data_IF_505379771156
#
_entry.id   IF_505379771156
#
_cell.length_a   1.000
_cell.length_b   1.000
_cell.length_c   1.000
_cell.angle_alpha   90.00
_cell.angle_beta   90.00
_cell.angle_gamma   90.00
#
_symmetry.space_group_name_H-M   'P 1'
#
loop_
_entity.id
_entity.type
_entity.pdbx_description
1 polymer ?
#
# COMPACT_ATOMS: atom_id res chain seq x y z
N UNK A 1 9.43 -21.69 2.89
CA UNK A 1 9.06 -21.75 4.25
C UNK A 1 8.17 -20.33 4.42
N UNK A 2 7.10 -19.88 4.47
CA UNK A 2 6.54 -18.59 4.63
C UNK A 2 6.87 -18.08 5.97
N UNK A 3 7.45 -16.72 6.47
CA UNK A 3 7.53 -16.43 7.67
C UNK A 3 6.07 -15.42 7.62
N UNK A 4 4.60 -15.84 7.60
CA UNK A 4 3.95 -15.40 8.45
C UNK A 4 4.55 -14.49 9.01
N UNK A 5 4.61 -12.88 8.70
CA UNK A 5 4.63 -11.98 10.27
C UNK A 5 3.84 -12.03 11.07
N UNK A 6 3.53 -12.65 11.98
CA UNK A 6 2.11 -12.35 13.00
C UNK A 6 2.68 -11.07 13.66
N UNK A 7 1.67 -10.31 12.84
CA UNK A 7 1.93 -8.76 13.94
C UNK A 7 0.73 -8.68 14.43
N UNK A 8 1.14 -8.58 15.70
CA UNK A 8 0.58 -7.99 17.36
C UNK A 8 -0.48 -7.10 17.09
N UNK A 9 -1.72 -7.10 16.88
CA UNK A 9 -2.91 -6.46 16.84
C UNK A 9 -3.07 -6.29 18.25
N UNK A 10 -3.96 -4.81 18.43
CA UNK A 10 -4.37 -4.76 19.98
C UNK A 10 -5.48 -4.48 20.16
N UNK A 11 -6.34 -5.03 20.72
CA UNK A 11 -7.80 -4.70 20.66
C UNK A 11 -8.29 -3.34 21.25
N UNK A 12 -9.38 -2.87 20.46
CA UNK A 12 -9.97 -1.39 20.98
C UNK A 12 -9.92 -1.05 22.25
N UNK A 13 -9.04 -0.05 22.84
CA UNK A 13 -8.79 0.51 24.25
C UNK A 13 -10.40 1.10 24.30
N UNK A 14 -10.92 0.75 25.91
CA UNK A 14 -12.11 0.95 26.13
C UNK A 14 -11.82 2.81 26.63
N UNK A 15 -12.94 2.85 26.02
CA UNK A 15 -13.00 4.60 26.16
C UNK A 15 -12.12 5.40 25.39
N UNK A 16 -11.62 5.19 23.85
CA UNK A 16 -11.27 5.89 23.38
C UNK A 16 -11.29 7.16 22.61
N UNK A 17 -12.57 7.12 22.60
CA UNK A 17 -13.48 8.83 22.42
C UNK A 17 -12.65 9.51 23.43
N UNK A 18 -12.52 9.34 25.06
CA UNK A 18 -12.46 10.00 25.65
C UNK A 18 -10.37 10.49 25.35
N UNK A 19 -9.91 10.30 24.60
CA UNK A 19 -8.30 10.10 24.61
C UNK A 19 -8.46 11.04 23.20
N UNK A 20 -9.02 12.39 23.46
CA UNK A 20 -9.10 13.42 22.77
C UNK A 20 -7.45 14.25 21.75
N UNK A 21 -6.13 13.73 22.74
CA UNK A 21 -4.95 14.43 22.16
C UNK A 21 -4.27 13.14 21.35
N UNK A 22 -4.81 12.13 21.19
CA UNK A 22 -4.26 11.08 20.20
C UNK A 22 -4.21 11.51 19.00
N UNK A 23 -2.60 11.51 18.45
CA UNK A 23 -2.37 11.62 16.68
C UNK A 23 -2.08 10.19 16.15
N UNK A 24 -2.05 9.46 16.79
CA UNK A 24 -1.38 8.21 16.33
C UNK A 24 -1.79 6.94 16.97
N UNK A 25 -2.72 6.30 15.98
CA UNK A 25 -3.86 5.27 16.70
C UNK A 25 -3.36 3.99 15.70
N UNK A 26 -2.62 2.81 15.68
CA UNK A 26 -2.22 1.79 14.65
C UNK A 26 -2.38 0.30 15.21
N UNK A 27 -2.38 -0.50 14.48
CA UNK A 27 -2.62 -2.01 14.64
C UNK A 27 -3.78 -2.20 15.48
N UNK A 28 -4.58 -1.62 15.25
CA UNK A 28 -5.92 -1.77 16.17
C UNK A 28 -6.72 -2.78 15.15
N UNK A 29 -7.48 -3.76 15.69
CA UNK A 29 -8.47 -4.72 15.39
C UNK A 29 -9.52 -4.73 15.76
N UNK A 30 -10.25 -4.25 14.34
CA UNK A 30 -11.43 -3.81 14.79
C UNK A 30 -12.42 -5.42 14.32
N UNK A 31 -13.79 -5.24 14.96
CA UNK A 31 -14.29 -7.00 15.10
C UNK A 31 -15.89 -6.31 14.29
N UNK A 32 -15.78 -5.29 13.29
CA UNK A 32 -17.07 -4.79 13.18
C UNK A 32 -18.48 -4.74 13.96
N UNK A 33 -18.36 -4.07 15.09
CA UNK A 33 -19.51 -3.58 15.76
C UNK A 33 -19.03 -2.21 15.76
N UNK A 34 -20.64 -1.50 15.61
CA UNK A 34 -20.41 -0.63 14.68
C UNK A 34 -20.13 0.61 15.95
N UNK A 35 -19.86 -0.06 17.39
CA UNK A 35 -19.17 1.04 18.88
C UNK A 35 -17.46 1.63 18.36
N UNK A 36 -17.12 0.47 17.30
CA UNK A 36 -15.19 0.34 17.22
C UNK A 36 -14.72 1.72 16.38
N UNK A 37 -15.51 1.76 15.54
CA UNK A 37 -15.27 3.23 14.49
C UNK A 37 -15.78 4.24 15.25
N UNK A 38 -16.81 4.37 15.39
CA UNK A 38 -17.65 5.50 15.77
C UNK A 38 -16.79 6.09 17.39
N UNK A 39 -16.22 5.58 17.99
CA UNK A 39 -15.22 6.13 19.15
C UNK A 39 -13.44 7.29 18.19
N UNK A 40 -13.40 5.75 17.47
CA UNK A 40 -12.36 7.20 16.71
C UNK A 40 -12.73 8.03 15.86
N UNK A 41 -13.88 8.12 15.35
CA UNK A 41 -13.88 9.23 14.34
C UNK A 41 -14.01 10.78 15.64
N UNK A 42 -14.85 10.50 16.65
CA UNK A 42 -14.37 11.65 17.54
C UNK A 42 -12.93 12.17 18.03
N UNK A 43 -11.90 11.32 17.43
CA UNK A 43 -10.82 11.95 17.74
C UNK A 43 -9.91 12.90 16.81
N UNK A 44 -10.24 13.90 16.92
CA UNK A 44 -10.76 15.38 16.29
C UNK A 44 -8.63 15.74 15.67
N UNK A 45 -7.79 14.91 16.71
CA UNK A 45 -6.29 15.17 16.61
C UNK A 45 -5.43 14.06 15.92
N UNK A 46 -6.20 12.78 15.50
CA UNK A 46 -5.73 12.04 14.91
C UNK A 46 -5.06 12.20 13.56
N UNK A 47 -4.13 12.05 13.00
CA UNK A 47 -3.33 11.88 12.24
C UNK A 47 -3.04 10.87 11.44
N UNK A 48 -2.53 9.70 12.15
CA UNK A 48 -2.35 8.46 11.69
C UNK A 48 -3.59 7.30 12.49
N UNK A 49 -4.36 6.52 11.50
CA UNK A 49 -5.02 5.42 11.93
C UNK A 49 -4.58 4.57 11.23
N UNK A 50 -4.25 3.07 11.33
CA UNK A 50 -3.80 1.69 11.37
C UNK A 50 -4.76 0.71 11.54
N UNK A 51 -5.86 -0.30 11.19
CA UNK A 51 -6.72 -0.83 11.66
C UNK A 51 -6.33 -2.05 10.73
N UNK A 52 -6.68 -3.11 11.73
CA UNK A 52 -6.45 -4.76 11.17
C UNK A 52 -8.37 -5.26 11.04
N UNK A 53 -8.92 -5.68 9.98
CA UNK A 53 -9.89 -6.19 10.03
C UNK A 53 -9.77 -7.87 9.70
N UNK A 54 -10.39 -8.40 11.14
CA UNK A 54 -10.00 -9.63 10.78
C UNK A 54 -11.81 -10.69 11.06
N UNK A 55 -11.99 -11.40 10.50
CA UNK A 55 -13.08 -12.38 10.67
C UNK A 55 -13.72 -12.62 8.75
N UNK A 56 -14.53 -13.45 9.39
CA UNK A 56 -15.12 -14.15 8.07
C UNK A 56 -16.20 -12.91 7.18
N UNK A 57 -16.31 -12.29 7.87
CA UNK A 57 -17.88 -11.22 7.20
C UNK A 57 -17.76 -9.93 7.81
N UNK A 58 -16.61 -9.46 7.64
CA UNK A 58 -16.13 -7.66 7.73
C UNK A 58 -16.79 -7.65 7.00
N UNK A 59 -17.55 -7.20 6.62
CA UNK A 59 -18.63 -5.80 5.30
C UNK A 59 -17.54 -4.54 5.18
N UNK A 60 -16.49 -4.82 4.08
CA UNK A 60 -15.92 -4.02 3.79
C UNK A 60 -16.36 -2.28 3.42
N UNK A 61 -17.51 -2.13 3.18
CA UNK A 61 -18.57 -1.46 2.88
C UNK A 61 -18.77 -0.55 3.93
N UNK A 62 -19.34 -1.14 4.83
CA UNK A 62 -19.26 -0.73 6.37
C UNK A 62 -18.33 -0.30 6.98
N UNK A 63 -17.04 -0.36 6.64
CA UNK A 63 -15.79 -0.16 7.40
C UNK A 63 -15.50 1.28 6.40
N UNK A 64 -15.45 0.67 5.61
CA UNK A 64 -15.23 1.86 4.12
C UNK A 64 -16.08 3.72 4.91
N UNK A 65 -17.02 3.36 4.81
CA UNK A 65 -18.46 3.52 5.58
C UNK A 65 -18.36 4.34 6.99
N UNK A 66 -17.55 4.02 7.98
CA UNK A 66 -17.49 4.14 8.87
C UNK A 66 -15.76 5.20 8.79
N UNK A 67 -15.12 4.60 7.69
CA UNK A 67 -13.89 5.53 7.48
C UNK A 67 -13.80 6.98 7.03
N UNK A 68 -15.24 7.47 5.90
CA UNK A 68 -15.62 8.52 5.61
C UNK A 68 -15.81 9.28 6.74
N UNK A 69 -16.57 8.84 8.11
CA UNK A 69 -16.64 9.88 9.11
C UNK A 69 -15.90 10.15 9.89
N UNK A 70 -14.49 10.08 9.60
CA UNK A 70 -13.23 10.18 10.88
C UNK A 70 -12.74 11.67 10.28
N UNK A 71 -12.41 12.28 11.02
CA UNK A 71 -12.43 13.60 10.80
C UNK A 71 -11.18 14.05 10.11
N UNK A 72 -11.31 14.91 9.56
CA UNK A 72 -10.74 15.47 8.50
C UNK A 72 -8.78 15.78 8.89
N UNK A 73 -8.90 15.39 10.29
CA UNK A 73 -7.05 15.85 10.32
C UNK A 73 -5.87 14.65 10.00
N UNK A 74 -7.17 13.22 10.01
CA UNK A 74 -6.17 12.25 9.43
C UNK A 74 -5.50 12.29 8.30
N UNK A 75 -4.36 11.87 7.61
CA UNK A 75 -3.38 11.63 7.10
C UNK A 75 -3.14 10.77 6.22
N UNK A 76 -2.95 9.68 7.26
CA UNK A 76 -1.95 8.34 6.94
C UNK A 76 -3.37 7.44 7.75
N UNK A 77 -3.71 6.67 6.56
CA UNK A 77 -4.37 5.20 6.62
C UNK A 77 -3.78 3.97 6.50
N UNK A 78 -3.78 2.82 7.67
CA UNK A 78 -3.21 1.63 7.05
C UNK A 78 -4.76 0.63 7.62
N UNK A 79 -4.78 -0.41 6.10
CA UNK A 79 -5.89 -1.40 6.63
C UNK A 79 -5.14 -2.18 5.89
N UNK A 80 -5.59 -3.27 7.20
CA UNK A 80 -4.76 -5.11 6.82
C UNK A 80 -6.42 -5.65 7.24
N UNK A 81 -6.34 -6.93 6.10
CA UNK A 81 -7.08 -7.82 6.26
C UNK A 81 -6.79 -8.62 6.54
N UNK A 82 -7.11 -9.56 7.64
CA UNK A 82 -6.50 -11.00 8.08
C UNK A 82 -7.83 -12.01 7.76
N UNK A 83 -8.42 -12.77 6.61
CA UNK A 83 -8.94 -13.51 6.43
C UNK A 83 -8.61 -14.19 5.26
N UNK A 84 -8.96 -15.75 5.07
CA UNK A 84 -8.92 -16.81 3.92
C UNK A 84 -9.96 -15.56 2.99
N UNK A 85 -9.10 -15.97 2.07
CA UNK A 85 -9.60 -15.24 0.40
C UNK A 85 -11.16 -15.40 0.21
N UNK A 86 -12.18 -15.25 0.78
CA UNK A 86 -13.77 -15.36 0.05
C UNK A 86 -13.45 -14.41 -1.00
N UNK A 87 -13.11 -14.84 -2.24
CA UNK A 87 -13.80 -14.17 -3.64
C UNK A 87 -15.26 -13.49 -3.23
N UNK A 88 -14.95 -12.30 -3.15
CA UNK A 88 -16.17 -11.47 -3.58
C UNK A 88 -15.17 -9.81 -3.78
N UNK A 89 -15.63 -10.16 -5.37
CA UNK A 89 -15.29 -8.51 -5.71
C UNK A 89 -16.51 -7.91 -5.31
N UNK A 90 -15.71 -6.79 -4.43
CA UNK A 90 -16.61 -6.34 -3.88
C UNK A 90 -16.82 -4.86 -4.66
N UNK A 91 -18.42 -5.28 -5.19
CA UNK A 91 -19.30 -4.21 -5.94
C UNK A 91 -19.06 -3.32 -5.24
N UNK A 92 -18.48 -2.14 -6.11
CA UNK A 92 -17.98 -0.55 -5.69
C UNK A 92 -18.01 -0.40 -4.54
N UNK A 93 -16.71 -0.40 -3.99
CA UNK A 93 -15.75 -0.22 -2.60
C UNK A 93 -16.03 1.13 -2.49
N UNK A 94 -16.63 1.93 -1.60
CA UNK A 94 -16.64 3.27 -1.11
C UNK A 94 -15.59 3.92 -1.15
N UNK A 95 -15.88 4.79 -1.63
CA UNK A 95 -14.57 6.13 -2.23
C UNK A 95 -13.99 6.57 -0.77
N UNK A 96 -12.55 6.35 -0.85
CA UNK A 96 -12.07 6.58 -0.08
C UNK A 96 -11.93 8.37 0.12
N UNK A 97 -11.44 8.85 1.79
CA UNK A 97 -11.57 10.36 2.29
C UNK A 97 -10.42 11.03 1.35
N UNK A 98 -11.49 12.23 0.92
CA UNK A 98 -10.25 13.07 0.09
C UNK A 98 -8.80 13.38 0.62
N UNK A 99 -8.92 13.62 2.04
CA UNK A 99 -7.94 14.18 2.57
C UNK A 99 -7.23 13.44 3.10
N UNK A 100 -6.78 11.79 2.60
CA UNK A 100 -5.89 10.85 3.29
C UNK A 100 -4.51 11.81 1.86
N UNK A 101 -3.49 11.27 2.67
CA UNK A 101 -2.15 11.89 1.74
C UNK A 101 -1.31 10.47 1.82
N UNK A 102 -1.45 9.68 3.00
CA UNK A 102 -0.73 7.82 2.49
C UNK A 102 -1.52 6.83 3.28
N UNK A 103 -1.62 6.07 2.30
CA UNK A 103 -2.30 4.71 2.13
C UNK A 103 -1.20 3.68 2.55
N UNK A 104 -1.81 2.54 2.97
CA UNK A 104 -1.12 1.20 3.61
C UNK A 104 -2.03 0.30 3.15
N UNK A 105 -2.48 -0.28 2.48
CA UNK A 105 -2.90 -1.52 2.21
C UNK A 105 -2.58 -3.10 2.19
N UNK A 106 -3.17 -3.50 3.12
CA UNK A 106 -2.54 -5.13 2.48
C UNK A 106 -3.68 -6.57 2.78
N UNK A 107 -3.70 -7.24 1.83
CA UNK A 107 -4.64 -8.48 1.93
C UNK A 107 -5.84 -7.70 1.19
N UNK A 108 -5.70 -6.98 -0.14
CA UNK A 108 -7.38 -6.00 -0.21
C UNK A 108 -6.60 -6.28 -1.81
N UNK A 109 -7.90 -7.04 -2.64
CA UNK A 109 -7.65 -6.77 -3.90
C UNK A 109 -7.96 -5.69 -5.09
N UNK A 110 -8.33 -5.78 -6.29
CA UNK A 110 -8.35 -4.95 -7.33
C UNK A 110 -9.22 -4.18 -7.08
N UNK A 111 -10.12 -4.37 -6.42
CA UNK A 111 -11.56 -2.94 -6.60
C UNK A 111 -11.19 -2.45 -5.71
N UNK A 112 -9.90 -2.04 -4.75
CA UNK A 112 -9.88 -0.48 -3.77
C UNK A 112 -8.96 0.01 -4.63
N UNK A 113 -8.22 -0.33 -5.67
CA UNK A 113 -7.48 0.19 -6.15
C UNK A 113 -8.46 1.15 -7.32
N UNK A 114 -9.33 1.01 -7.76
CA UNK A 114 -10.63 1.65 -8.66
C UNK A 114 -11.12 2.87 -7.62
N UNK A 115 -11.36 2.35 -6.53
CA UNK A 115 -11.82 3.32 -5.35
C UNK A 115 -10.52 4.76 -5.16
N UNK A 116 -9.62 5.06 -5.60
CA UNK A 116 -8.64 5.78 -5.30
C UNK A 116 -8.13 6.58 -6.79
N UNK A 117 -8.91 6.20 -7.98
CA UNK A 117 -8.49 6.60 -9.64
C UNK A 117 -8.60 8.44 -9.14
N UNK A 118 -9.50 8.71 -8.51
CA UNK A 118 -9.11 10.17 -9.03
C UNK A 118 -9.08 10.90 -7.47
N UNK A 119 -7.88 10.26 -6.81
CA UNK A 119 -7.57 10.86 -5.26
C UNK A 119 -6.31 11.29 -5.73
N UNK A 120 -6.09 12.65 -6.15
CA UNK A 120 -4.65 13.95 -5.97
C UNK A 120 -3.78 14.02 -4.89
N UNK A 121 -4.90 13.66 -4.10
CA UNK A 121 -4.13 13.95 -2.69
C UNK A 121 -3.29 13.31 -2.09
N UNK A 122 -3.11 11.70 -2.45
CA UNK A 122 -2.42 10.52 -2.06
C UNK A 122 -1.02 10.86 -2.60
N UNK A 123 -0.20 11.28 -1.68
CA UNK A 123 1.52 10.96 -2.25
C UNK A 123 1.88 9.49 -1.93
N UNK A 124 1.42 9.28 -1.04
CA UNK A 124 2.03 7.80 -0.82
C UNK A 124 1.36 6.56 -0.78
N UNK A 125 1.48 5.36 -1.52
CA UNK A 125 0.69 4.04 -1.70
C UNK A 125 2.32 3.13 -1.04
N UNK A 126 1.32 2.49 -0.58
CA UNK A 126 2.31 0.71 0.17
C UNK A 126 0.88 -0.27 -0.15
N UNK A 127 1.54 -1.47 -0.65
CA UNK A 127 0.56 -2.52 -0.87
C UNK A 127 0.82 -3.58 -0.60
N UNK A 128 0.77 -4.79 -0.06
CA UNK A 128 1.21 -5.68 0.67
C UNK A 128 -0.01 -7.02 0.13
N UNK A 129 0.38 -8.06 -0.18
CA UNK A 129 -0.60 -8.80 -0.15
C UNK A 129 -2.04 -8.71 -1.97
N UNK A 130 -1.97 -7.56 -2.36
CA UNK A 130 -2.95 -7.11 -2.86
C UNK A 130 -2.74 -7.90 -4.19
N UNK A 131 -1.84 -8.70 -4.85
CA UNK A 131 -2.31 -9.63 -6.44
C UNK A 131 -2.65 -8.29 -7.34
N UNK A 132 -2.13 -7.59 -7.28
CA UNK A 132 -2.87 -6.50 -8.73
C UNK A 132 -1.85 -6.95 -9.57
N UNK A 133 -2.98 -6.88 -10.78
CA UNK A 133 -2.98 -6.97 -12.22
C UNK A 133 -2.12 -5.78 -13.10
N UNK A 134 -1.46 -5.52 -14.20
CA UNK A 134 -1.18 -4.68 -14.72
C UNK A 134 -2.37 -3.63 -14.55
N UNK A 135 -3.75 -3.59 -15.23
CA UNK A 135 -4.42 -2.88 -15.33
C UNK A 135 -5.07 -2.11 -14.15
N UNK A 136 -4.50 -2.40 -12.64
CA UNK A 136 -4.62 -2.05 -11.53
C UNK A 136 -3.51 -0.85 -11.30
N UNK A 137 -2.14 -1.48 -11.92
CA UNK A 137 -1.27 -0.33 -12.01
C UNK A 137 -1.23 0.57 -13.04
N UNK A 138 -1.84 0.62 -13.92
CA UNK A 138 -2.33 1.86 -14.62
C UNK A 138 -3.09 2.77 -13.79
N UNK A 139 -3.61 2.38 -12.76
CA UNK A 139 -4.81 3.43 -12.16
C UNK A 139 -3.85 4.15 -11.53
N UNK A 140 -3.17 3.63 -10.69
CA UNK A 140 -1.85 3.83 -9.86
C UNK A 140 -1.27 4.67 -10.42
N UNK A 141 -0.92 4.33 -11.27
CA UNK A 141 0.31 5.27 -12.29
C UNK A 141 -0.22 6.26 -13.09
N UNK A 142 -1.36 6.68 -12.56
CA UNK A 142 -1.94 7.75 -13.15
C UNK A 142 -2.65 9.08 -12.02
N UNK A 143 -1.92 8.95 -10.48
CA UNK A 143 -2.25 9.64 -9.80
C UNK A 143 -0.93 10.57 -10.00
N UNK A 144 -1.70 11.97 -10.46
CA UNK A 144 -0.90 13.28 -10.22
C UNK A 144 0.10 13.37 -9.36
N UNK A 145 -1.02 13.03 -7.86
CA UNK A 145 -0.14 13.73 -6.93
C UNK A 145 0.93 12.81 -5.87
N UNK A 146 0.91 11.33 -6.90
CA UNK A 146 1.86 10.30 -6.47
C UNK A 146 3.46 10.38 -6.35
N UNK A 147 3.88 10.53 -5.02
CA UNK A 147 5.53 10.69 -4.80
C UNK A 147 6.00 9.45 -4.06
N UNK A 148 5.33 8.43 -3.88
CA UNK A 148 5.86 7.22 -3.47
C UNK A 148 5.15 6.40 -3.09
N UNK A 149 5.71 5.32 -4.25
CA UNK A 149 5.34 3.53 -4.63
C UNK A 149 6.07 3.05 -3.80
N UNK A 150 5.24 1.69 -2.83
CA UNK A 150 5.70 0.90 -2.45
C UNK A 150 5.17 -0.57 -2.37
N UNK A 151 5.54 -1.44 -3.54
CA UNK A 151 5.08 -2.75 -3.68
C UNK A 151 6.17 -3.95 -2.87
N UNK A 152 5.19 -4.14 -1.61
CA UNK A 152 5.81 -5.57 -0.81
C UNK A 152 5.16 -6.68 -1.44
N UNK A 153 5.57 -7.43 -0.33
CA UNK A 153 5.25 -9.14 -0.78
C UNK A 153 3.84 -9.34 -0.88
N UNK A 154 3.53 -10.08 -2.34
CA UNK A 154 2.46 -10.72 -3.10
C UNK A 154 1.76 -9.33 -3.62
N UNK A 155 2.30 -7.85 -3.44
CA UNK A 155 1.87 -6.93 -4.31
C UNK A 155 1.22 -6.97 -5.57
N UNK A 156 1.88 -7.54 -6.54
CA UNK A 156 2.10 -7.70 -7.95
C UNK A 156 1.72 -9.14 -8.72
N UNK A 157 0.94 -9.92 -9.30
CA UNK A 157 1.07 -11.07 -9.97
C UNK A 157 2.12 -11.00 -11.25
N UNK A 158 2.45 -10.11 -11.74
CA UNK A 158 3.30 -10.06 -12.92
C UNK A 158 4.78 -10.50 -12.36
N UNK A 159 5.57 -10.70 -13.06
CA UNK A 159 7.28 -11.31 -13.22
C UNK A 159 7.57 -9.75 -14.11
N UNK A 160 6.48 -9.12 -14.70
CA UNK A 160 7.38 -7.89 -15.59
C UNK A 160 6.74 -6.76 -15.16
N UNK A 161 7.36 -5.99 -15.39
CA UNK A 161 6.38 -4.22 -14.64
C UNK A 161 7.14 -3.24 -15.95
N UNK A 162 6.58 -2.84 -16.75
CA UNK A 162 6.19 -2.25 -18.00
C UNK A 162 5.68 -0.81 -17.67
N UNK A 163 6.69 0.60 -17.02
CA UNK A 163 6.15 1.88 -17.90
C UNK A 163 5.95 2.12 -19.00
N UNK A 164 4.80 2.74 -18.91
CA UNK A 164 4.46 3.23 -20.63
C UNK A 164 4.53 4.66 -20.66
N UNK A 165 5.43 5.53 -21.30
CA UNK A 165 5.62 6.76 -21.49
C UNK A 165 3.93 7.22 -21.31
N UNK A 166 2.57 6.96 -22.30
CA UNK A 166 1.23 7.61 -21.85
C UNK A 166 0.36 6.40 -21.40
N UNK A 167 0.63 5.72 -20.38
CA UNK A 167 -0.24 5.03 -19.79
C UNK A 167 -0.14 5.58 -19.04
N UNK A 168 1.09 5.92 -17.87
CA UNK A 168 1.46 6.06 -16.82
C UNK A 168 1.86 7.53 -16.25
N UNK A 169 0.41 8.76 -15.93
CA UNK A 169 0.69 9.84 -15.95
C UNK A 169 1.27 10.14 -14.24
N UNK A 170 2.27 9.80 -13.38
CA UNK A 170 2.71 10.02 -12.57
C UNK A 170 4.11 10.95 -12.71
N UNK A 171 4.24 12.04 -12.97
CA UNK A 171 4.69 13.51 -13.24
C UNK A 171 5.78 14.19 -11.71
N UNK A 172 4.70 13.49 -10.70
CA UNK A 172 5.81 13.58 -9.35
C UNK A 172 6.46 12.40 -8.88
N UNK A 173 6.22 10.92 -9.25
CA UNK A 173 7.05 10.20 -8.91
C UNK A 173 8.37 10.09 -8.50
N UNK A 174 8.76 9.67 -7.20
CA UNK A 174 10.01 10.08 -6.49
C UNK A 174 10.80 9.28 -6.21
N UNK A 175 9.52 8.09 -5.74
CA UNK A 175 10.31 6.95 -5.03
C UNK A 175 9.65 5.83 -5.48
N UNK A 176 10.45 4.21 -5.91
CA UNK A 176 9.61 3.47 -6.00
C UNK A 176 10.65 2.58 -4.82
N UNK A 177 9.95 1.43 -4.15
CA UNK A 177 10.28 0.31 -3.61
C UNK A 177 9.88 -0.88 -3.98
N UNK A 178 10.31 -1.99 -4.47
CA UNK A 178 9.49 -2.91 -4.80
C UNK A 178 10.50 -4.26 -4.04
N UNK A 179 9.38 -4.88 -3.64
CA UNK A 179 9.83 -6.13 -3.38
C UNK A 179 9.49 -7.11 -3.97
N UNK A 180 9.55 -8.01 -4.19
CA UNK A 180 9.87 -9.53 -4.92
C UNK A 180 10.41 -10.65 -4.97
N UNK A 181 10.01 -11.90 -5.18
CA UNK A 181 11.19 -12.79 -5.14
C UNK A 181 12.30 -12.74 -6.45
N UNK A 182 11.27 -12.78 -7.87
CA UNK A 182 11.95 -12.61 -8.87
C UNK A 182 11.51 -11.64 -9.50
N UNK A 183 12.37 -10.97 -10.81
CA UNK A 183 11.75 -10.08 -11.05
C UNK A 183 12.53 -10.26 -12.73
N UNK A 184 11.64 -10.21 -14.30
CA UNK A 184 12.32 -10.59 -14.88
C UNK A 184 12.20 -9.61 -15.90
N UNK A 185 11.34 -8.62 -15.42
CA UNK A 185 11.64 -7.30 -16.53
C UNK A 185 11.46 -5.80 -15.83
N UNK A 186 12.73 -4.42 -15.64
CA UNK A 186 11.81 -3.40 -15.25
C UNK A 186 11.80 -2.64 -16.23
N UNK A 187 11.00 -2.02 -16.93
CA UNK A 187 11.06 -1.07 -18.50
C UNK A 187 10.39 0.18 -18.40
N UNK A 188 10.54 1.34 -19.09
CA UNK A 188 9.87 2.54 -18.54
C UNK A 188 10.31 3.34 -17.26
N UNK A 189 11.17 3.65 -16.52
CA UNK A 189 11.49 4.12 -15.65
C UNK A 189 12.46 5.08 -16.16
N UNK A 190 13.15 5.68 -17.17
CA UNK A 190 13.54 6.24 -17.80
C UNK A 190 12.46 7.48 -18.23
N UNK A 191 11.32 7.16 -18.24
CA UNK A 191 10.01 8.30 -18.45
C UNK A 191 9.46 8.65 -17.07
N UNK A 192 10.33 8.32 -16.41
CA UNK A 192 9.56 8.75 -14.55
C UNK A 192 10.06 10.44 -14.61
N UNK A 193 10.00 11.25 -14.96
CA UNK A 193 10.69 12.68 -14.73
C UNK A 193 11.09 13.38 -13.34
N UNK A 194 10.39 12.79 -12.47
CA UNK A 194 10.99 12.97 -11.21
C UNK A 194 11.55 11.89 -10.32
N UNK A 195 11.56 10.60 -10.74
CA UNK A 195 12.22 9.59 -10.07
C UNK A 195 13.72 9.80 -9.73
N UNK A 196 13.92 10.00 -8.55
CA UNK A 196 15.16 9.84 -7.52
C UNK A 196 15.71 8.89 -7.12
N UNK A 197 15.07 7.97 -6.46
CA UNK A 197 15.16 6.19 -5.72
C UNK A 197 14.25 5.04 -6.56
N UNK A 198 15.16 4.26 -6.33
CA UNK A 198 14.91 2.89 -7.37
C UNK A 198 14.98 2.01 -6.20
N UNK A 199 14.74 1.23 -5.65
CA UNK A 199 14.69 0.52 -4.69
C UNK A 199 14.09 -1.03 -4.79
N UNK A 200 14.82 -2.10 -5.34
CA UNK A 200 14.67 -3.26 -5.83
C UNK A 200 15.10 -4.40 -4.63
N UNK A 201 14.27 -4.88 -4.03
CA UNK A 201 14.30 -6.31 -2.50
C UNK A 201 14.02 -7.33 -3.48
N UNK A 202 14.98 -7.76 -4.19
CA UNK A 202 14.66 -9.64 -4.31
C UNK A 202 15.54 -9.41 -5.89
N UNK A 203 15.65 -11.04 -6.39
CA UNK A 203 16.59 -11.05 -7.31
C UNK A 203 16.13 -10.72 -9.03
N UNK A 204 16.96 -9.61 -9.56
CA UNK A 204 16.71 -9.42 -10.62
C UNK A 204 18.29 -9.10 -11.52
N UNK A 205 17.82 -9.44 -12.90
CA UNK A 205 18.98 -8.44 -13.97
C UNK A 205 19.02 -7.02 -13.76
N UNK A 206 20.03 -6.86 -12.89
CA UNK A 206 20.10 -5.22 -13.37
C UNK A 206 20.80 -4.76 -14.04
N UNK A 207 21.13 -5.11 -15.52
CA UNK A 207 21.93 -4.15 -16.48
C UNK A 207 21.17 -3.42 -16.91
N UNK A 208 19.92 -4.39 -17.59
CA UNK A 208 19.05 -2.99 -18.41
C UNK A 208 18.03 -2.26 -17.63
N UNK A 209 18.25 -2.11 -16.14
CA UNK A 209 18.17 -1.02 -15.16
C UNK A 209 19.12 0.12 -15.15
N UNK A 210 20.39 -0.25 -15.27
CA UNK A 210 21.29 0.64 -14.33
C UNK A 210 21.22 1.60 -16.12
N UNK A 211 21.26 0.96 -17.45
CA UNK A 211 21.33 1.53 -18.52
C UNK A 211 20.03 2.35 -18.45
N UNK A 212 19.08 2.03 -18.29
CA UNK A 212 17.67 3.13 -18.50
C UNK A 212 17.73 4.16 -17.33
N UNK A 213 18.46 4.08 -16.47
CA UNK A 213 19.10 4.74 -15.69
C UNK A 213 19.86 5.99 -15.58
N UNK A 214 21.01 5.42 -16.79
CA UNK A 214 22.29 6.33 -17.51
C UNK A 214 21.62 7.39 -18.20
N UNK A 215 22.15 8.41 -17.83
CA UNK A 215 21.37 9.82 -18.46
C UNK A 215 19.98 10.22 -17.88
N UNK A 216 19.10 9.78 -17.18
CA UNK A 216 18.35 9.90 -16.40
C UNK A 216 18.58 11.40 -15.67
N UNK A 217 17.54 12.38 -15.76
CA UNK A 217 17.44 14.10 -15.40
C UNK A 217 17.75 14.39 -14.13
N UNK A 218 17.28 13.15 -13.55
CA UNK A 218 17.48 13.66 -12.33
C UNK A 218 18.58 12.65 -11.21
N UNK A 219 19.41 11.51 -11.78
CA UNK A 219 20.71 10.80 -11.84
C UNK A 219 19.69 10.22 -10.32
N UNK A 220 18.64 8.80 -10.97
CA UNK A 220 18.09 8.40 -9.60
C UNK A 220 19.24 7.40 -9.10
N UNK A 221 18.89 7.32 -7.92
CA UNK A 221 19.91 6.21 -6.80
C UNK A 221 19.13 5.03 -7.14
N UNK A 222 19.70 4.24 -7.42
CA UNK A 222 19.49 2.55 -7.42
C UNK A 222 19.88 2.10 -5.91
N UNK A 223 18.90 1.18 -5.75
CA UNK A 223 19.34 0.74 -4.08
C UNK A 223 18.79 -1.43 -4.57
N UNK A 224 20.00 -1.89 -4.30
CA UNK A 224 19.50 -3.30 -4.85
C UNK A 224 20.45 -4.38 -3.53
N UNK A 225 18.91 -5.05 -3.05
CA UNK A 225 19.06 -5.73 -1.84
C UNK A 225 18.70 -7.31 -2.38
N UNK A 226 19.20 -8.25 -2.97
CA UNK A 226 19.41 -9.30 -3.33
C UNK A 226 18.50 -10.14 -2.09
N UNK A 227 17.90 -11.40 -2.09
CA UNK A 227 18.22 -12.59 -1.22
C UNK A 227 19.34 -13.19 -0.87
N UNK A 228 19.56 -12.58 0.38
CA UNK A 228 20.68 -13.63 0.94
C UNK A 228 20.57 -15.06 0.98
N UNK A 229 21.34 -16.21 0.40
CA UNK A 229 20.83 -17.58 0.74
C UNK A 229 21.15 -17.50 1.76
N UNK A 230 20.14 -17.80 2.68
CA UNK A 230 19.88 -18.53 3.87
C UNK A 230 21.06 -19.30 3.78
N UNK A 231 22.57 -19.68 4.54
CA UNK A 231 22.85 -21.19 4.40
C UNK A 231 22.07 -21.98 5.51
N UNK A 232 21.90 -23.41 5.25
CA UNK A 232 21.08 -24.29 5.80
C UNK A 232 21.84 -24.15 6.99
N UNK A 233 20.92 -23.71 8.22
CA UNK A 233 21.27 -24.26 9.64
C UNK A 233 21.73 -25.93 9.56
N UNK A 234 22.69 -26.27 10.11
CA UNK A 234 23.12 -27.25 10.25
C UNK A 234 21.97 -28.47 11.16
N UNK A 235 21.15 -29.28 10.56
CA UNK A 235 20.56 -30.34 11.38
C UNK A 235 21.08 -30.53 12.71
N UNK A 236 20.73 -30.16 14.15
CA UNK A 236 21.05 -30.37 15.52
C UNK A 236 20.75 -31.89 15.45
#
# INVERSE_FOLDING_TARGET
>A
MTSEESFATVSMPLGIQKMRNIEILSHIQVTNKDSDLFGIAQLLKLRKLGVALRGKHVKLGDTFFQIKKLHKCLRSLSIRFVGTAGTEEVDALPTLPEFIESLNICGITSGLVHSIKDRHQLAKITLSDAYLKQDDLRIIGNLDGLRGLRFQHKSYTGSELAYKKFEFQTPKLERIVWTFATMDALSGIDWLPRLKKLELNGDCDLDPIKEALEGHPNNAILVNNPHQERQPSEPR
#
